data_IF_889460649049
#
_entry.id   IF_889460649049
#
_cell.length_a   1.000
_cell.length_b   1.000
_cell.length_c   1.000
_cell.angle_alpha   90.00
_cell.angle_beta   90.00
_cell.angle_gamma   90.00
#
_symmetry.space_group_name_H-M   'P 1'
#
loop_
_entity.id
_entity.type
_entity.pdbx_description
1 polymer ?
#
# COMPACT_ATOMS: atom_id res chain seq x y z
N UNK A 1 -5.57 17.79 25.62
CA UNK A 1 -5.44 16.28 25.61
C UNK A 1 -5.76 15.76 24.71
N UNK A 2 -6.67 15.28 25.06
CA UNK A 2 -8.14 14.53 24.42
C UNK A 2 -8.21 13.95 23.36
N UNK A 3 -8.30 15.41 22.63
CA UNK A 3 -7.82 15.33 21.20
C UNK A 3 -6.99 14.94 20.48
N UNK A 4 -5.58 14.93 21.06
CA UNK A 4 -4.14 15.07 20.44
C UNK A 4 -3.82 13.46 20.19
N UNK A 5 -4.94 12.78 21.46
CA UNK A 5 -4.50 11.02 21.89
C UNK A 5 -5.34 10.77 20.87
N UNK A 6 -6.70 11.26 20.32
CA UNK A 6 -7.61 10.68 19.51
C UNK A 6 -7.31 10.48 18.22
N UNK A 7 -6.55 11.84 18.12
CA UNK A 7 -5.62 12.20 16.20
C UNK A 7 -4.49 11.32 15.80
N UNK A 8 -4.11 11.00 17.39
CA UNK A 8 -3.18 10.11 16.97
C UNK A 8 -3.38 8.77 17.22
N UNK A 9 -4.24 7.93 17.85
CA UNK A 9 -5.22 6.97 17.30
C UNK A 9 -5.65 6.43 15.70
N UNK A 10 -6.26 7.61 16.11
CA UNK A 10 -6.58 7.12 14.54
C UNK A 10 -5.68 7.20 13.39
N UNK A 11 -4.80 8.16 13.37
CA UNK A 11 -3.95 8.17 12.25
C UNK A 11 -2.88 7.09 12.39
N UNK A 12 -2.77 6.49 13.59
CA UNK A 12 -1.81 5.25 14.07
C UNK A 12 -2.52 3.87 13.35
N UNK A 13 -3.97 4.07 14.17
CA UNK A 13 -4.63 2.86 13.32
C UNK A 13 -4.58 2.57 12.08
N UNK A 14 -5.06 3.66 11.19
CA UNK A 14 -5.13 3.60 9.61
C UNK A 14 -4.00 3.49 9.19
N UNK A 15 -2.83 3.94 8.98
CA UNK A 15 -1.57 3.67 9.15
C UNK A 15 -1.10 2.04 9.16
N UNK A 16 -1.43 1.39 10.25
CA UNK A 16 -1.14 0.49 10.12
C UNK A 16 -1.71 -0.59 9.69
N UNK A 17 -3.14 0.10 9.90
CA UNK A 17 -4.25 -1.12 8.84
C UNK A 17 -4.58 -1.14 7.64
N UNK A 18 -4.00 0.06 7.23
CA UNK A 18 -3.18 -0.18 5.41
C UNK A 18 -2.22 -0.84 5.18
N UNK A 19 -1.21 -1.13 6.01
CA UNK A 19 0.01 -1.55 5.64
C UNK A 19 -0.76 -3.16 6.06
N UNK A 20 -1.29 -3.77 6.57
CA UNK A 20 -1.41 -5.06 7.20
C UNK A 20 -2.74 -5.22 5.73
N UNK A 21 -3.48 -4.25 5.15
CA UNK A 21 -4.63 -4.72 4.18
C UNK A 21 -3.55 -5.01 2.83
N UNK A 22 -2.42 -3.80 2.59
CA UNK A 22 -1.28 -4.04 1.36
C UNK A 22 -1.13 -5.76 1.05
N UNK A 23 -0.69 -5.63 2.34
CA UNK A 23 -0.15 -7.21 2.77
C UNK A 23 -0.47 -8.35 2.69
N UNK A 24 -2.03 -8.61 2.87
CA UNK A 24 -3.48 -8.96 2.83
C UNK A 24 -3.59 -9.69 1.23
N UNK A 25 -3.29 -8.41 0.87
CA UNK A 25 -3.62 -8.48 -0.99
C UNK A 25 -2.56 -8.66 -1.52
N UNK A 26 -1.43 -8.60 -1.41
CA UNK A 26 -0.48 -9.21 -2.25
C UNK A 26 -0.15 -10.26 -1.80
N UNK A 27 -0.69 -11.34 -0.29
CA UNK A 27 -0.20 -12.69 -0.09
C UNK A 27 -1.36 -13.15 -0.84
N UNK A 28 -3.11 -12.52 -1.01
CA UNK A 28 -3.65 -13.59 -1.84
C UNK A 28 -3.60 -13.34 -3.27
N UNK A 29 -2.88 -12.33 -4.13
CA UNK A 29 -2.53 -12.62 -5.18
C UNK A 29 -1.00 -13.34 -5.83
N UNK A 30 -0.39 -13.50 -4.54
CA UNK A 30 1.25 -14.38 -4.68
C UNK A 30 0.36 -16.10 -4.65
N UNK A 31 -0.40 -16.37 -3.50
CA UNK A 31 -1.19 -17.76 -3.54
C UNK A 31 -1.59 -17.45 -4.62
N UNK A 32 -2.62 -17.01 -5.31
CA UNK A 32 -3.82 -17.30 -6.24
C UNK A 32 -2.85 -17.37 -7.69
N UNK A 33 -1.20 -16.70 -8.01
CA UNK A 33 -0.49 -16.51 -8.85
C UNK A 33 0.50 -17.98 -8.85
N UNK A 34 0.97 -18.28 -8.05
CA UNK A 34 2.06 -19.47 -7.39
C UNK A 34 1.51 -20.80 -7.15
N UNK A 35 0.05 -20.63 -6.97
CA UNK A 35 -0.07 -22.05 -6.34
C UNK A 35 -1.80 -22.06 -6.74
N UNK A 36 -1.99 -22.28 -8.17
CA UNK A 36 -3.15 -22.10 -8.94
C UNK A 36 -4.76 -23.54 -8.17
N UNK A 37 -3.55 -24.45 -8.11
CA UNK A 37 -4.38 -25.87 -7.68
C UNK A 37 -4.63 -25.78 -6.36
N UNK A 38 -3.96 -24.78 -5.46
CA UNK A 38 -4.25 -24.92 -4.14
C UNK A 38 -5.35 -24.69 -4.08
N UNK A 39 -6.10 -25.09 -2.72
CA UNK A 39 -7.58 -25.09 -2.05
C UNK A 39 -6.89 -23.82 -1.11
N UNK A 40 -6.00 -23.32 -1.00
CA UNK A 40 -5.74 -22.44 0.39
C UNK A 40 -6.33 -20.57 -0.63
N UNK A 41 -6.91 -20.18 -0.92
CA UNK A 41 -7.71 -19.46 -1.61
C UNK A 41 -8.44 -18.39 -0.84
N UNK A 42 -8.30 -17.06 -0.53
CA UNK A 42 -9.02 -16.02 0.59
C UNK A 42 -10.74 -16.31 -0.21
N UNK A 43 -11.49 -16.80 0.22
CA UNK A 43 -12.95 -17.23 0.29
C UNK A 43 -13.49 -15.65 1.49
N UNK A 44 -14.40 -15.43 0.64
CA UNK A 44 -15.18 -14.06 1.48
C UNK A 44 -15.39 -13.97 2.87
N UNK A 45 -15.74 -14.82 3.18
CA UNK A 45 -15.65 -15.45 4.80
C UNK A 45 -14.02 -14.83 5.39
N UNK A 46 -13.03 -15.57 4.94
CA UNK A 46 -11.64 -15.88 5.24
C UNK A 46 -10.81 -14.40 5.06
N UNK A 47 -11.41 -13.53 3.93
CA UNK A 47 -11.05 -12.38 3.87
C UNK A 47 -11.49 -11.67 4.45
N UNK A 48 -12.90 -11.62 4.95
CA UNK A 48 -13.71 -10.92 6.25
C UNK A 48 -12.68 -10.61 7.32
N UNK A 49 -12.36 -12.02 8.04
CA UNK A 49 -11.60 -12.22 8.97
C UNK A 49 -10.58 -12.28 8.69
N UNK A 50 -9.63 -11.94 8.03
CA UNK A 50 -8.22 -11.22 7.79
C UNK A 50 -8.24 -9.97 8.08
N UNK A 51 -9.35 -8.75 7.35
CA UNK A 51 -9.51 -7.47 7.49
C UNK A 51 -10.10 -7.36 9.07
N UNK A 52 -10.70 -7.92 9.58
CA UNK A 52 -10.68 -7.94 11.15
C UNK A 52 -10.33 -7.81 11.90
N UNK A 53 -9.12 -9.03 11.57
CA UNK A 53 -8.03 -9.43 12.27
C UNK A 53 -6.83 -8.09 11.79
N UNK A 54 -7.01 -7.50 10.93
CA UNK A 54 -5.98 -6.18 10.70
C UNK A 54 -6.17 -5.18 11.43
N UNK A 55 -7.87 -4.82 11.63
CA UNK A 55 -8.02 -3.63 12.60
C UNK A 55 -8.33 -3.98 13.68
N UNK A 56 -8.03 -5.26 14.40
CA UNK A 56 -7.97 -5.46 15.72
C UNK A 56 -6.60 -5.32 16.20
N UNK A 57 -6.02 -6.01 14.90
CA UNK A 57 -4.38 -5.72 15.33
C UNK A 57 -3.62 -4.39 15.72
N UNK A 58 -4.12 -3.40 14.64
CA UNK A 58 -3.87 -2.01 14.65
C UNK A 58 -4.39 -1.38 15.44
N UNK A 59 -5.64 -1.38 16.01
CA UNK A 59 -6.29 -0.57 16.68
C UNK A 59 -5.54 -0.66 18.17
N UNK A 60 -5.57 -2.31 18.34
CA UNK A 60 -4.61 -3.00 19.39
C UNK A 60 -3.32 -2.59 19.51
N UNK A 61 -2.30 -2.25 19.11
CA UNK A 61 -1.06 -1.30 18.63
C UNK A 61 -1.99 -0.11 18.81
N UNK A 62 -2.30 0.80 18.66
CA UNK A 62 -2.56 2.47 18.87
C UNK A 62 -3.10 2.62 19.93
N UNK A 63 -3.88 1.54 20.60
CA UNK A 63 -4.32 1.89 22.20
C UNK A 63 -3.17 1.59 23.55
N UNK A 64 -2.54 0.48 23.13
CA UNK A 64 -1.67 0.05 24.13
C UNK A 64 -0.67 0.90 24.78
N UNK A 65 -0.05 2.04 23.78
CA UNK A 65 0.26 3.12 24.55
C UNK A 65 -0.22 3.53 25.76
N UNK A 66 -1.63 4.19 25.37
CA UNK A 66 -2.56 4.94 26.30
C UNK A 66 -2.84 4.15 27.93
N UNK A 67 -2.50 2.70 27.35
CA UNK A 67 -2.35 2.20 29.22
C UNK A 67 -1.49 2.24 30.13
N UNK A 68 -0.27 3.05 29.35
CA UNK A 68 0.50 3.59 29.92
C UNK A 68 0.26 4.96 30.49
N UNK A 69 -0.29 5.67 31.72
CA UNK A 69 -0.86 7.16 31.34
C UNK A 69 0.67 8.40 31.61
N UNK A 70 1.66 7.62 31.99
CA UNK A 70 2.92 8.39 32.07
C UNK A 70 3.57 8.50 31.39
N UNK A 71 2.99 8.12 29.97
CA UNK A 71 3.62 8.57 28.59
C UNK A 71 3.17 9.49 27.89
N UNK A 72 2.11 9.85 27.95
CA UNK A 72 1.96 10.94 27.49
C UNK A 72 1.67 10.60 25.72
N UNK A 73 2.04 9.61 24.82
CA UNK A 73 2.47 8.90 23.83
C UNK A 73 2.37 9.99 22.55
N UNK A 74 1.03 10.38 22.41
CA UNK A 74 0.46 11.16 21.60
C UNK A 74 0.79 12.60 21.82
N UNK A 75 1.06 13.06 23.19
CA UNK A 75 1.23 14.93 23.28
C UNK A 75 2.57 14.98 23.68
N UNK A 76 3.40 13.97 23.00
CA UNK A 76 5.10 14.43 22.89
C UNK A 76 5.36 15.20 21.99
N UNK A 77 4.68 15.46 20.28
CA UNK A 77 5.21 16.04 19.72
C UNK A 77 3.82 16.66 19.25
N UNK A 78 3.94 17.99 18.60
CA UNK A 78 3.35 19.06 17.91
C UNK A 78 2.35 18.73 17.02
N UNK A 79 2.99 17.46 16.76
CA UNK A 79 1.88 16.47 15.19
C UNK A 79 1.13 15.32 15.27
N UNK A 80 0.74 15.13 16.40
CA UNK A 80 -0.32 14.00 16.79
C UNK A 80 0.61 12.58 16.42
N UNK A 81 1.88 12.42 15.97
CA UNK A 81 2.09 11.37 15.51
C UNK A 81 3.56 10.29 16.19
N UNK A 82 3.50 9.05 16.49
CA UNK A 82 4.11 8.41 17.17
C UNK A 82 5.77 8.19 17.03
N UNK A 83 6.24 9.21 16.50
CA UNK A 83 7.53 9.06 15.36
C UNK A 83 8.41 9.58 16.38
N UNK A 84 9.75 8.46 16.43
CA UNK A 84 10.41 9.00 17.69
C UNK A 84 11.56 9.44 16.55
N UNK A 85 10.80 10.71 16.02
CA UNK A 85 12.22 11.75 15.34
C UNK A 85 12.68 13.03 16.23
N UNK A 86 12.44 12.84 18.00
CA UNK A 86 13.15 13.38 18.66
C UNK A 86 14.71 13.22 19.00
N UNK A 87 15.56 13.72 19.72
CA UNK A 87 16.56 13.26 20.40
C UNK A 87 16.61 12.76 21.66
N UNK A 88 14.99 13.22 22.30
CA UNK A 88 14.61 13.33 23.51
C UNK A 88 14.39 11.82 23.78
N UNK A 89 14.67 10.51 24.49
CA UNK A 89 14.27 9.40 25.27
C UNK A 89 12.90 9.74 26.12
N UNK A 90 11.81 9.69 25.53
CA UNK A 90 10.65 9.98 26.05
C UNK A 90 10.05 8.35 26.16
N UNK A 91 9.14 8.50 27.44
CA UNK A 91 8.93 7.41 27.68
C UNK A 91 7.84 6.68 26.14
N UNK A 92 8.37 5.25 26.06
CA UNK A 92 7.27 4.66 25.10
C UNK A 92 8.30 4.53 23.46
N UNK A 93 9.64 5.59 23.53
CA UNK A 93 10.10 5.46 22.62
C UNK A 93 10.77 3.75 22.20
N UNK A 94 10.92 3.22 22.82
CA UNK A 94 11.48 1.50 22.30
C UNK A 94 10.29 1.08 21.46
N UNK A 95 9.46 1.27 21.67
CA UNK A 95 7.55 1.07 21.50
C UNK A 95 7.50 1.51 20.27
N UNK A 96 7.37 2.84 20.28
CA UNK A 96 7.26 3.23 18.50
C UNK A 96 8.62 3.19 17.86
N UNK A 97 9.86 3.07 17.88
CA UNK A 97 10.49 2.88 17.31
C UNK A 97 10.46 1.04 16.63
N UNK A 98 9.95 0.46 17.46
CA UNK A 98 9.71 -0.97 17.27
C UNK A 98 8.34 -1.41 16.24
N UNK A 99 7.34 -0.17 16.47
CA UNK A 99 6.22 -0.80 15.26
C UNK A 99 6.43 0.61 14.30
N UNK A 100 6.96 1.44 14.67
CA UNK A 100 6.81 1.93 13.43
C UNK A 100 8.16 1.94 12.33
N UNK A 101 8.97 1.76 13.15
CA UNK A 101 10.19 1.28 12.00
C UNK A 101 10.25 0.11 11.69
N UNK A 102 10.55 -0.70 12.88
CA UNK A 102 10.75 -1.94 12.63
C UNK A 102 9.72 -2.87 11.82
N UNK A 103 8.61 -2.87 12.51
CA UNK A 103 7.69 -3.39 12.01
C UNK A 103 7.28 -3.49 10.39
N UNK A 104 7.17 -1.86 10.56
CA UNK A 104 6.48 -0.93 9.21
C UNK A 104 7.54 -1.85 7.80
N UNK A 105 8.57 -1.11 8.40
CA UNK A 105 10.16 -2.01 7.13
C UNK A 105 10.05 -3.54 7.35
N UNK A 106 9.81 -4.27 7.77
CA UNK A 106 9.52 -5.57 7.57
C UNK A 106 8.12 -6.02 6.81
N UNK A 107 7.51 -5.42 7.24
CA UNK A 107 5.98 -5.83 6.15
C UNK A 107 6.48 -4.69 4.69
N UNK A 108 6.90 -4.03 4.60
CA UNK A 108 7.82 -3.10 3.49
C UNK A 108 8.06 -3.99 2.59
N UNK A 109 9.45 -5.01 3.16
CA UNK A 109 10.14 -5.80 2.53
C UNK A 109 9.37 -7.06 2.13
N UNK A 110 8.55 -7.57 3.21
CA UNK A 110 7.77 -8.48 2.10
C UNK A 110 6.34 -8.10 1.53
N UNK A 111 6.12 -7.61 1.34
CA UNK A 111 5.19 -6.69 0.41
C UNK A 111 6.16 -6.62 -0.99
N UNK A 112 7.07 -5.98 -1.05
CA UNK A 112 8.13 -5.62 -1.92
C UNK A 112 8.77 -6.91 -2.96
N UNK A 113 8.81 -7.82 -2.09
CA UNK A 113 8.98 -9.32 -2.47
C UNK A 113 7.96 -9.57 -2.70
N UNK A 114 6.82 -9.78 -2.26
CA UNK A 114 6.03 -10.05 -3.10
C UNK A 114 5.47 -9.49 -4.43
N UNK A 115 5.25 -8.77 -4.41
CA UNK A 115 5.16 -7.51 -5.77
C UNK A 115 6.37 -8.06 -6.64
N UNK A 116 7.49 -8.05 -6.13
CA UNK A 116 8.55 -8.32 -7.39
C UNK A 116 8.03 -10.00 -7.51
N UNK A 117 7.63 -11.10 -6.56
CA UNK A 117 7.37 -12.63 -7.70
C UNK A 117 6.06 -12.30 -8.11
N UNK A 118 4.93 -11.55 -7.98
CA UNK A 118 3.97 -11.72 -8.83
C UNK A 118 4.23 -10.75 -9.92
N UNK A 119 4.91 -9.59 -10.18
CA UNK A 119 5.39 -9.24 -11.61
C UNK A 119 6.22 -9.86 -12.26
N UNK A 120 7.24 -10.51 -11.70
CA UNK A 120 8.33 -11.52 -12.55
C UNK A 120 7.48 -12.96 -13.12
N UNK A 121 6.44 -13.47 -12.51
CA UNK A 121 5.74 -14.27 -12.43
C UNK A 121 4.50 -14.12 -13.77
N UNK A 122 3.88 -13.16 -13.66
CA UNK A 122 2.89 -12.47 -14.48
C UNK A 122 3.80 -12.08 -15.75
N UNK A 123 5.05 -11.44 -16.19
CA UNK A 123 5.53 -11.35 -17.10
C UNK A 123 6.29 -12.53 -17.95
N UNK A 124 7.03 -13.20 -16.96
CA UNK A 124 6.99 -14.67 -17.62
C UNK A 124 5.86 -15.99 -18.01
N UNK A 125 4.57 -15.79 -17.83
CA UNK A 125 3.72 -16.24 -18.44
C UNK A 125 2.96 -15.42 -19.10
N UNK A 126 3.50 -14.22 -19.56
CA UNK A 126 2.77 -13.75 -21.28
C UNK A 126 3.82 -14.14 -22.09
N UNK A 127 5.37 -13.61 -21.59
CA UNK A 127 5.92 -14.47 -22.37
C UNK A 127 6.03 -15.72 -23.38
N UNK A 128 4.95 -16.91 -22.63
CA UNK A 128 5.51 -17.91 -22.70
C UNK A 128 3.90 -18.57 -23.53
N UNK A 129 3.01 -17.80 -22.99
CA UNK A 129 1.22 -18.62 -23.89
C UNK A 129 0.73 -17.39 -24.65
N UNK A 130 1.52 -16.05 -25.29
CA UNK A 130 0.72 -14.99 -26.04
C UNK A 130 -0.50 -14.09 -25.38
N UNK A 131 -0.94 -13.48 -25.42
CA UNK A 131 -1.41 -12.32 -24.73
C UNK A 131 -2.95 -12.90 -24.92
N UNK A 132 -3.47 -14.02 -23.84
CA UNK A 132 -5.00 -14.07 -23.74
C UNK A 132 -5.79 -12.77 -22.97
N UNK A 133 -7.24 -12.80 -23.23
CA UNK A 133 -7.89 -11.86 -22.40
C UNK A 133 -7.40 -12.12 -21.15
N UNK A 134 -7.72 -12.85 -19.99
CA UNK A 134 -7.40 -13.24 -19.26
C UNK A 134 -5.76 -12.50 -18.38
N UNK A 135 -5.07 -12.80 -19.08
CA UNK A 135 -3.81 -12.25 -18.68
C UNK A 135 -3.84 -10.77 -18.75
N UNK A 136 -4.30 -10.45 -19.81
CA UNK A 136 -4.41 -8.45 -19.41
C UNK A 136 -4.34 -8.12 -18.29
N UNK A 137 -5.91 -8.77 -17.95
CA UNK A 137 -6.20 -8.06 -16.83
C UNK A 137 -5.32 -8.48 -15.29
N UNK A 138 -4.92 -9.84 -15.62
CA UNK A 138 -3.56 -10.25 -13.84
C UNK A 138 -2.42 -9.47 -14.09
N UNK A 139 -2.18 -8.44 -15.29
CA UNK A 139 -1.01 -7.95 -15.77
C UNK A 139 -1.10 -6.55 -15.15
N UNK A 140 -2.07 -5.96 -15.21
CA UNK A 140 -3.23 -4.80 -15.04
C UNK A 140 -3.32 -4.52 -13.79
N UNK A 141 -3.80 -5.48 -12.85
CA UNK A 141 -4.07 -5.35 -11.50
C UNK A 141 -2.60 -5.30 -10.65
N UNK A 142 -1.50 -6.10 -11.23
CA UNK A 142 -0.18 -6.50 -10.64
C UNK A 142 0.44 -4.96 -11.07
N UNK A 143 0.42 -3.93 -12.18
CA UNK A 143 0.94 -3.17 -12.16
C UNK A 143 -0.01 -1.99 -11.46
N UNK A 144 -1.29 -2.04 -11.02
CA UNK A 144 -1.87 -1.05 -10.12
C UNK A 144 -1.53 -1.31 -8.82
N UNK A 145 -1.23 -2.69 -8.50
CA UNK A 145 -0.77 -3.10 -6.61
C UNK A 145 0.65 -2.27 -6.75
N UNK A 146 1.85 -2.57 -7.90
CA UNK A 146 3.19 -2.19 -7.77
C UNK A 146 2.77 -0.67 -7.75
N UNK A 147 2.54 0.21 -8.09
CA UNK A 147 2.11 1.70 -8.23
C UNK A 147 1.73 2.15 -6.77
N UNK A 148 0.67 1.05 -5.94
CA UNK A 148 0.33 1.74 -4.64
C UNK A 148 1.62 1.14 -3.93
N UNK A 149 2.12 0.58 -3.97
CA UNK A 149 3.37 -0.02 -3.09
C UNK A 149 4.10 1.02 -3.21
N UNK A 150 4.50 1.54 -4.76
CA UNK A 150 5.54 2.34 -4.57
C UNK A 150 5.11 3.84 -4.52
N UNK A 151 3.89 4.22 -4.19
CA UNK A 151 3.60 5.50 -3.52
C UNK A 151 3.80 5.36 -2.26
N UNK A 152 3.24 4.30 -1.87
CA UNK A 152 3.48 4.27 -0.30
C UNK A 152 4.76 4.47 0.43
N UNK A 153 5.75 3.21 -0.44
CA UNK A 153 7.44 3.58 0.04
C UNK A 153 7.66 4.73 -0.37
N UNK A 154 7.57 5.55 -1.37
CA UNK A 154 8.11 6.91 -1.26
C UNK A 154 8.08 7.87 -0.57
N UNK A 155 6.39 7.79 0.39
CA UNK A 155 6.17 8.50 1.21
C UNK A 155 6.06 8.09 2.46
N UNK A 156 6.49 6.75 2.87
CA UNK A 156 7.38 6.27 4.53
C UNK A 156 8.27 6.26 4.24
N UNK A 157 9.41 6.00 3.36
CA UNK A 157 10.84 6.03 3.46
C UNK A 157 11.12 7.21 3.74
N UNK A 158 11.26 8.10 3.43
CA UNK A 158 11.97 9.26 4.04
C UNK A 158 11.51 9.90 5.78
N UNK A 159 10.40 9.18 6.09
CA UNK A 159 10.01 9.46 7.72
C UNK A 159 10.59 7.94 8.12
N UNK A 160 10.92 6.57 7.68
CA UNK A 160 12.11 5.83 8.15
C UNK A 160 12.95 6.06 8.74
N UNK A 161 13.73 6.84 7.44
CA UNK A 161 15.51 7.44 7.45
C UNK A 161 15.32 8.32 8.48
N UNK A 162 14.46 9.34 8.65
CA UNK A 162 14.59 10.26 9.19
C UNK A 162 14.71 9.97 10.78
N UNK A 163 13.47 8.81 10.92
CA UNK A 163 13.77 8.29 12.63
C UNK A 163 14.65 7.20 12.89
N UNK A 164 15.44 6.64 11.59
CA UNK A 164 16.60 6.06 12.34
C UNK A 164 17.82 6.71 12.89
N UNK A 165 17.74 8.15 11.80
CA UNK A 165 18.72 9.32 12.76
C UNK A 165 18.72 9.78 13.71
N UNK A 166 17.61 9.95 14.01
CA UNK A 166 16.89 10.28 15.50
C UNK A 166 17.40 9.42 16.36
N UNK A 167 16.97 7.80 15.91
CA UNK A 167 17.54 6.67 16.65
C UNK A 167 19.29 6.84 16.90
N UNK A 168 19.89 7.69 16.05
CA UNK A 168 21.45 7.45 16.29
C UNK A 168 21.75 8.35 16.65
N UNK A 169 20.96 9.65 17.38
CA UNK A 169 21.40 10.74 17.59
C UNK A 169 21.22 12.08 16.87
N UNK A 170 21.36 11.98 15.40
CA UNK A 170 21.38 13.12 14.80
C UNK A 170 20.45 13.84 15.00
N UNK A 171 20.45 15.05 14.95
CA UNK A 171 19.61 16.32 14.93
C UNK A 171 18.55 16.38 13.56
N UNK A 172 17.76 16.37 14.42
CA UNK A 172 16.65 16.10 12.94
C UNK A 172 15.89 17.87 13.32
N UNK A 173 16.32 18.78 12.41
CA UNK A 173 15.37 19.99 12.41
C UNK A 173 13.59 19.98 12.53
N UNK A 174 13.15 20.93 13.61
CA UNK A 174 11.24 20.32 14.05
C UNK A 174 11.04 20.64 12.72
N UNK A 175 11.20 21.79 11.68
CA UNK A 175 10.73 22.07 10.16
C UNK A 175 10.56 20.89 9.37
N UNK A 176 11.81 19.73 9.48
CA UNK A 176 11.19 18.61 8.41
C UNK A 176 10.36 17.73 8.89
N UNK A 177 9.87 18.14 10.46
CA UNK A 177 9.25 17.04 11.23
C UNK A 177 7.49 17.65 10.60
N UNK A 178 7.52 19.04 10.75
CA UNK A 178 6.38 19.46 10.32
C UNK A 178 5.93 19.37 9.09
N UNK A 179 7.18 19.44 8.28
CA UNK A 179 6.79 19.62 6.81
C UNK A 179 6.46 18.29 6.35
N UNK A 180 7.09 17.16 6.67
CA UNK A 180 6.18 15.72 6.55
C UNK A 180 5.11 15.32 7.02
N UNK A 181 4.67 16.21 8.45
CA UNK A 181 3.38 15.74 8.40
C UNK A 181 2.31 16.87 7.63
N UNK A 182 2.34 17.77 7.37
CA UNK A 182 1.90 18.60 6.55
C UNK A 182 1.63 18.08 4.93
N UNK A 183 2.92 17.43 4.37
CA UNK A 183 2.73 17.19 3.36
C UNK A 183 2.86 15.47 2.58
N UNK A 184 3.31 15.27 3.43
CA UNK A 184 3.82 13.86 2.57
C UNK A 184 2.97 12.81 3.48
N UNK A 185 1.76 12.88 4.94
CA UNK A 185 0.82 11.87 5.56
C UNK A 185 -0.46 12.16 4.65
N UNK A 186 -0.43 13.36 4.15
CA UNK A 186 -1.85 13.19 3.72
C UNK A 186 -2.14 13.54 2.69
N UNK A 187 -0.84 13.97 1.59
CA UNK A 187 -0.33 12.63 0.31
C UNK A 187 -0.55 11.58 0.15
N UNK A 188 -0.19 10.57 1.13
CA UNK A 188 -0.43 9.10 1.20
C UNK A 188 -1.57 8.99 1.14
N UNK A 189 -2.30 9.41 1.89
CA UNK A 189 -4.42 9.13 1.94
C UNK A 189 -5.01 9.57 0.80
N UNK A 190 -4.11 10.54 0.18
CA UNK A 190 -4.77 11.34 -1.43
C UNK A 190 -4.57 9.88 -2.00
N UNK A 191 -3.00 9.78 -2.83
CA UNK A 191 -2.80 9.33 -3.56
C UNK A 191 -3.04 8.12 -3.99
N UNK A 192 -3.89 7.17 -2.75
CA UNK A 192 -4.69 5.49 -3.04
C UNK A 192 -5.69 5.70 -3.31
N UNK A 193 -6.54 6.85 -3.66
CA UNK A 193 -8.19 6.64 -4.24
C UNK A 193 -8.22 7.44 -4.93
N UNK A 194 -6.94 8.54 -5.39
CA UNK A 194 -6.47 9.00 -6.89
C UNK A 194 -5.75 8.19 -7.92
N UNK A 195 -5.41 6.43 -7.43
CA UNK A 195 -3.95 5.92 -8.63
C UNK A 195 -4.86 4.98 -8.95
N UNK A 196 -6.37 4.53 -7.65
CA UNK A 196 -6.94 3.44 -8.10
C UNK A 196 -7.98 4.53 -9.35
N UNK A 197 -8.20 5.33 -9.27
CA UNK A 197 -9.63 6.24 -10.05
C UNK A 197 -8.89 6.48 -11.22
N UNK A 198 -8.08 6.76 -11.55
CA UNK A 198 -7.11 7.24 -12.68
C UNK A 198 -6.89 5.65 -13.47
N UNK A 199 -6.74 4.82 -12.60
CA UNK A 199 -6.17 3.30 -13.69
C UNK A 199 -7.46 2.75 -14.11
N UNK A 200 -8.65 2.97 -13.14
CA UNK A 200 -9.77 2.29 -14.07
C UNK A 200 -9.89 3.41 -14.88
N UNK A 201 -9.99 5.12 -15.01
CA UNK A 201 -10.09 5.50 -16.29
C UNK A 201 -9.35 5.41 -17.66
N UNK A 202 -8.27 5.29 -17.23
CA UNK A 202 -6.82 4.45 -18.18
C UNK A 202 -7.60 3.62 -19.17
N UNK A 203 -7.96 2.43 -18.27
CA UNK A 203 -8.49 1.28 -18.64
C UNK A 203 -9.66 1.38 -19.87
N UNK A 204 -10.60 1.83 -19.03
CA UNK A 204 -11.85 2.40 -19.64
C UNK A 204 -11.82 2.52 -21.20
N UNK A 205 -10.94 4.42 -21.08
CA UNK A 205 -10.34 4.71 -22.23
C UNK A 205 -9.43 3.82 -23.48
N UNK A 206 -8.11 2.89 -23.24
CA UNK A 206 -7.62 1.93 -23.77
C UNK A 206 -8.80 0.69 -24.17
N UNK A 207 -9.57 -0.20 -23.30
CA UNK A 207 -10.39 -0.46 -24.04
C UNK A 207 -11.51 -0.49 -25.11
N UNK A 208 -12.05 1.03 -24.46
CA UNK A 208 -12.95 1.96 -25.97
C UNK A 208 -11.99 1.72 -27.06
N UNK A 209 -11.05 2.55 -27.08
CA UNK A 209 -9.92 2.29 -28.33
C UNK A 209 -9.90 1.06 -29.19
N UNK A 210 -9.46 0.37 -28.07
CA UNK A 210 -9.25 -1.10 -28.84
C UNK A 210 -10.58 -1.88 -29.56
N UNK A 211 -11.53 -1.60 -28.93
CA UNK A 211 -13.12 -2.15 -29.18
C UNK A 211 -13.12 -0.99 -30.78
N UNK A 212 -13.02 0.27 -30.71
CA UNK A 212 -13.09 1.04 -32.01
C UNK A 212 -11.73 0.33 -32.74
N UNK A 213 -10.86 0.26 -32.90
CA UNK A 213 -9.82 0.21 -33.92
C UNK A 213 -10.36 -1.77 -34.67
N UNK A 214 -10.52 -2.86 -33.14
CA UNK A 214 -11.70 -3.85 -34.19
C UNK A 214 -12.32 -3.98 -34.78
N UNK A 215 -13.41 -2.60 -34.27
CA UNK A 215 -14.29 -2.70 -35.67
C UNK A 215 -13.87 -2.07 -36.24
N UNK A 216 -13.20 -1.25 -37.01
CA UNK A 216 -12.36 -0.76 -38.11
C UNK A 216 -11.95 -1.43 -38.95
N UNK A 217 -11.44 -2.57 -38.41
CA UNK A 217 -10.11 -3.81 -38.95
C UNK A 217 -11.43 -5.11 -39.51
N UNK A 218 -12.50 -5.04 -38.59
CA UNK A 218 -13.42 -5.57 -39.30
C UNK A 218 -14.27 -5.56 -40.30
N UNK A 219 -14.63 -3.55 -40.39
CA UNK A 219 -15.06 -3.16 -41.65
C UNK A 219 -14.38 -3.18 -42.92
N UNK A 220 -12.88 -3.21 -42.83
CA UNK A 220 -12.41 -3.35 -43.76
C UNK A 220 -12.10 -4.71 -44.31
N UNK A 221 -11.79 -5.65 -43.55
CA UNK A 221 -11.92 -6.91 -44.28
C UNK A 221 -13.41 -7.44 -45.19
N UNK A 222 -14.56 -7.16 -44.38
CA UNK A 222 -15.67 -7.42 -44.94
C UNK A 222 -15.76 -6.43 -46.09
N UNK A 223 -15.40 -5.45 -46.46
CA UNK A 223 -15.09 -4.19 -47.78
C UNK A 223 -14.20 -4.89 -48.49
N UNK A 224 -13.69 -5.60 -48.06
CA UNK A 224 -12.52 -6.21 -49.31
C UNK A 224 -12.74 -7.67 -49.81
N UNK A 225 -13.25 -8.44 -48.69
CA UNK A 225 -14.44 -9.92 -49.65
C UNK A 225 -15.47 -9.35 -50.01
N UNK A 226 -16.28 -8.59 -50.22
CA UNK A 226 -17.25 -7.77 -51.06
C UNK A 226 -16.52 -7.10 -52.19
N UNK A 227 -15.44 -6.56 -52.52
CA UNK A 227 -14.97 -6.51 -53.87
C UNK A 227 -14.08 -7.39 -54.85
N UNK A 228 -13.84 -8.88 -54.28
CA UNK A 228 -13.49 -9.87 -54.84
C UNK A 228 -14.77 -10.71 -55.45
N UNK A 229 -15.56 -10.44 -55.19
CA UNK A 229 -17.34 -10.74 -55.64
C UNK A 229 -17.13 -10.69 -57.00
#
# INVERSE_FOLDING_TARGET
>A
MVFLQLAGVLSFTSSEVSAFTICLITLDRFIVLHFPFSQVRFKPKSAALACLLAWTVGLGLAVLPLTHATWQFYSQTSICIPLPVTRTHFPGHHYSFSVMIVLNFALFVLIALGQAAIFITVRSNTLKTGTTRGQSFDTTLAQRLATVVVSDFLCWFPIGVLGLMAARDYPVPSQVNVALAIFVLPLNSALNPFLYTLNTVLEKRRAKKLTALTAVIEARIRAQMKGVS
#
